data_IF_527231186752
#
_entry.id   IF_527231186752
#
_cell.length_a   1.000
_cell.length_b   1.000
_cell.length_c   1.000
_cell.angle_alpha   90.00
_cell.angle_beta   90.00
_cell.angle_gamma   90.00
#
_symmetry.space_group_name_H-M   'P 1'
#
loop_
_entity.id
_entity.type
_entity.pdbx_description
1 polymer ?
#
# COMPACT_ATOMS: atom_id res chain seq x y z
N UNK A 1 -35.57 21.17 -24.14
CA UNK A 1 -34.32 21.88 -24.44
C UNK A 1 -33.95 21.68 -23.13
N UNK A 2 -33.84 20.29 -22.35
CA UNK A 2 -33.61 20.20 -20.64
C UNK A 2 -33.06 18.99 -20.34
N UNK A 3 -32.11 18.36 -21.20
CA UNK A 3 -31.43 17.74 -20.94
C UNK A 3 -29.80 17.32 -20.61
N UNK A 4 -29.63 19.00 -20.67
CA UNK A 4 -28.39 19.16 -20.27
C UNK A 4 -27.38 19.99 -19.18
N UNK A 5 -28.94 19.97 -17.91
CA UNK A 5 -28.80 20.98 -16.88
C UNK A 5 -28.45 20.48 -16.06
N UNK A 6 -28.03 18.42 -16.18
CA UNK A 6 -28.42 17.80 -14.58
C UNK A 6 -26.99 17.20 -14.34
N UNK A 7 -26.41 16.91 -15.39
CA UNK A 7 -24.97 16.22 -15.33
C UNK A 7 -23.77 16.86 -14.34
N UNK A 8 -23.75 18.34 -14.81
CA UNK A 8 -22.61 18.93 -14.28
C UNK A 8 -23.10 19.84 -12.66
N UNK A 9 -24.69 19.72 -12.29
CA UNK A 9 -24.78 19.92 -11.01
C UNK A 9 -24.38 18.32 -10.38
N UNK A 10 -24.78 17.31 -10.65
CA UNK A 10 -24.17 16.07 -10.08
C UNK A 10 -22.95 16.11 -10.41
N UNK A 11 -22.41 15.78 -10.80
CA UNK A 11 -20.34 16.20 -10.76
C UNK A 11 -20.13 16.82 -9.50
N UNK A 12 -20.72 18.31 -9.25
CA UNK A 12 -20.43 18.94 -8.56
C UNK A 12 -20.60 18.60 -7.18
N UNK A 13 -21.71 18.12 -7.18
CA UNK A 13 -22.58 17.01 -5.80
C UNK A 13 -21.57 16.33 -5.37
N UNK A 14 -20.83 15.41 -6.30
CA UNK A 14 -20.33 14.07 -6.03
C UNK A 14 -19.03 14.44 -5.83
N UNK A 15 -18.61 15.62 -6.35
CA UNK A 15 -17.28 16.09 -6.14
C UNK A 15 -17.00 16.59 -5.09
N UNK A 16 -18.34 17.45 -4.66
CA UNK A 16 -18.11 18.33 -3.41
C UNK A 16 -18.77 17.11 -2.60
N UNK A 17 -19.16 15.65 -2.84
CA UNK A 17 -19.22 14.99 -1.66
C UNK A 17 -17.66 14.07 -1.70
N UNK A 18 -17.05 14.02 -2.98
CA UNK A 18 -15.61 13.64 -2.52
C UNK A 18 -14.81 14.53 -1.56
N UNK A 19 -14.95 16.19 -2.06
CA UNK A 19 -14.21 16.98 -1.17
C UNK A 19 -14.70 16.94 0.46
N UNK A 20 -15.97 16.59 0.72
CA UNK A 20 -16.82 16.30 2.72
C UNK A 20 -16.23 15.46 2.54
N UNK A 21 -16.29 14.21 1.99
CA UNK A 21 -15.45 13.03 2.31
C UNK A 21 -14.06 13.02 3.08
N UNK A 22 -13.68 13.78 2.45
CA UNK A 22 -11.73 13.86 3.18
C UNK A 22 -12.04 14.97 4.54
N UNK A 23 -12.91 15.50 4.42
CA UNK A 23 -13.05 16.54 5.49
C UNK A 23 -13.73 16.41 6.81
N UNK A 24 -14.11 15.66 7.24
CA UNK A 24 -13.99 14.80 8.38
C UNK A 24 -12.74 14.71 9.54
N UNK A 25 -11.58 15.65 9.07
CA UNK A 25 -10.87 15.55 10.44
C UNK A 25 -11.03 17.29 10.95
N UNK A 26 -10.51 17.67 12.25
CA UNK A 26 -10.99 18.90 12.54
C UNK A 26 -9.74 19.42 12.24
N UNK A 27 -9.31 19.81 11.38
CA UNK A 27 -8.27 21.06 11.42
C UNK A 27 -8.26 20.84 9.61
N UNK A 28 -9.11 21.69 8.61
CA UNK A 28 -8.89 22.15 7.14
C UNK A 28 -7.79 22.69 6.32
N UNK A 29 -6.71 21.09 6.13
CA UNK A 29 -5.88 21.83 5.19
C UNK A 29 -6.34 22.15 3.50
N UNK A 30 -6.26 23.08 3.25
CA UNK A 30 -6.61 23.09 1.80
C UNK A 30 -6.11 22.03 0.77
N UNK A 31 -7.22 20.92 0.03
CA UNK A 31 -7.06 20.61 -0.93
C UNK A 31 -5.89 20.74 -2.06
N UNK A 32 -4.97 20.39 -2.58
CA UNK A 32 -3.42 20.62 -2.91
C UNK A 32 -2.54 21.28 -2.61
N UNK A 33 -2.50 22.00 -0.90
CA UNK A 33 -1.75 22.53 -0.32
C UNK A 33 -0.62 21.73 -0.27
N UNK A 34 0.84 22.50 0.05
CA UNK A 34 1.74 21.53 0.48
C UNK A 34 1.76 20.93 1.68
N UNK A 35 0.99 21.42 2.59
CA UNK A 35 0.87 20.64 4.48
C UNK A 35 -0.63 19.38 3.73
N UNK A 36 -1.36 19.25 2.93
CA UNK A 36 -2.05 18.41 2.64
C UNK A 36 -1.01 16.73 1.95
N UNK A 37 -0.24 17.41 1.22
CA UNK A 37 0.48 16.55 0.86
C UNK A 37 1.22 16.00 1.85
N UNK A 38 2.12 16.70 2.19
CA UNK A 38 2.47 16.35 3.98
C UNK A 38 1.69 15.43 5.06
N UNK A 39 0.59 15.81 4.89
CA UNK A 39 -0.12 15.20 5.91
C UNK A 39 -0.27 13.89 5.42
N UNK A 40 -0.66 13.75 4.11
CA UNK A 40 -1.19 12.39 3.26
C UNK A 40 0.41 11.34 3.47
N UNK A 41 1.25 12.25 3.35
CA UNK A 41 3.04 11.54 3.33
C UNK A 41 3.15 10.93 4.95
N UNK A 42 3.22 11.82 5.51
CA UNK A 42 3.10 11.44 7.20
C UNK A 42 2.00 10.68 7.89
N UNK A 43 0.65 10.07 7.50
CA UNK A 43 0.11 9.33 7.54
C UNK A 43 0.57 8.02 6.80
N UNK A 44 0.64 8.14 5.59
CA UNK A 44 1.38 6.85 4.87
C UNK A 44 2.52 6.27 5.57
N UNK A 45 3.70 7.17 6.53
CA UNK A 45 4.29 6.60 7.24
C UNK A 45 3.92 5.77 8.52
N UNK A 46 2.98 6.22 9.28
CA UNK A 46 2.51 5.65 10.33
C UNK A 46 2.03 4.33 10.27
N UNK A 47 0.95 4.63 8.65
CA UNK A 47 -0.64 3.88 8.68
C UNK A 47 1.09 2.28 8.38
N UNK A 48 1.80 2.46 7.02
CA UNK A 48 2.69 1.33 6.65
C UNK A 48 3.41 0.81 7.34
N UNK A 49 4.34 1.82 8.34
CA UNK A 49 5.80 1.51 8.74
C UNK A 49 4.72 0.72 10.28
N UNK A 50 4.02 1.02 10.63
CA UNK A 50 3.30 0.47 11.95
C UNK A 50 2.82 -1.28 11.84
N UNK A 51 1.95 -1.03 10.49
CA UNK A 51 1.14 -2.60 10.21
C UNK A 51 2.29 -3.08 9.67
N UNK A 52 3.39 -2.60 8.89
CA UNK A 52 4.26 -3.41 8.37
C UNK A 52 5.20 -4.38 9.75
N UNK A 53 5.33 -3.62 10.31
CA UNK A 53 6.29 -3.62 11.35
C UNK A 53 5.67 -5.00 12.40
N UNK A 54 4.11 -5.00 12.57
CA UNK A 54 3.36 -5.80 13.09
C UNK A 54 3.40 -6.87 12.62
N UNK A 55 3.18 -7.19 11.41
CA UNK A 55 3.35 -8.63 10.60
C UNK A 55 4.65 -9.10 10.10
N UNK A 56 5.60 -8.56 10.68
CA UNK A 56 6.86 -9.01 10.62
C UNK A 56 6.81 -10.18 10.92
N UNK A 57 7.02 -10.96 11.73
CA UNK A 57 6.70 -12.08 12.45
C UNK A 57 6.31 -13.34 11.17
N UNK A 58 4.97 -13.08 10.92
CA UNK A 58 3.96 -13.70 9.43
C UNK A 58 5.06 -13.54 8.17
N UNK A 59 5.46 -12.31 8.02
CA UNK A 59 6.60 -12.26 6.88
C UNK A 59 7.70 -12.92 6.72
N UNK A 60 8.40 -13.31 8.14
CA UNK A 60 9.69 -13.76 7.94
C UNK A 60 9.10 -15.24 7.92
N UNK A 61 8.08 -15.58 8.39
CA UNK A 61 7.65 -17.67 8.87
C UNK A 61 7.49 -17.51 7.13
N UNK A 62 7.16 -16.75 6.22
CA UNK A 62 6.49 -16.52 4.94
C UNK A 62 7.72 -17.07 4.00
N UNK A 63 8.80 -15.72 4.42
CA UNK A 63 9.82 -15.30 2.99
C UNK A 63 10.60 -17.17 3.67
N UNK A 64 10.62 -17.91 5.14
CA UNK A 64 11.08 -19.16 5.74
C UNK A 64 10.43 -20.11 4.30
N UNK A 65 9.51 -20.63 4.28
CA UNK A 65 8.76 -21.29 4.15
C UNK A 65 8.66 -21.36 2.33
N UNK A 66 8.53 -20.18 1.77
CA UNK A 66 9.31 -19.44 -0.06
C UNK A 66 10.67 -20.10 -0.06
N UNK A 67 11.72 -19.99 0.69
CA UNK A 67 13.05 -20.19 0.65
C UNK A 67 13.22 -22.04 1.17
N UNK A 68 12.80 -22.36 1.98
CA UNK A 68 12.94 -23.75 2.36
C UNK A 68 11.51 -24.57 2.25
N UNK A 69 10.95 -24.98 1.49
CA UNK A 69 9.33 -25.32 1.86
C UNK A 69 9.89 -26.94 2.65
N UNK A 70 11.33 -27.89 2.29
CA UNK A 70 10.94 -29.02 2.78
C UNK A 70 11.36 -29.04 4.37
N UNK A 71 11.89 -27.56 4.97
CA UNK A 71 12.19 -27.36 6.39
C UNK A 71 11.00 -26.43 6.92
N UNK A 72 10.30 -26.03 6.21
CA UNK A 72 9.08 -25.12 6.83
C UNK A 72 7.86 -25.86 6.34
N UNK A 73 7.48 -26.85 6.56
CA UNK A 73 6.10 -26.93 6.26
C UNK A 73 4.67 -26.24 5.92
N UNK A 74 4.48 -25.50 7.63
CA UNK A 74 3.21 -24.84 7.37
C UNK A 74 3.90 -23.25 8.45
N UNK A 75 3.02 -22.49 7.94
CA UNK A 75 2.97 -21.52 9.05
C UNK A 75 3.10 -22.13 10.20
N UNK A 76 1.81 -22.79 11.51
CA UNK A 76 2.46 -22.57 12.49
C UNK A 76 3.81 -23.68 12.93
N UNK A 77 4.14 -24.35 12.19
CA UNK A 77 5.00 -25.53 11.88
C UNK A 77 6.33 -24.21 11.64
N UNK A 78 6.45 -23.51 11.06
CA UNK A 78 7.88 -22.65 10.77
C UNK A 78 7.79 -21.53 11.78
N UNK A 79 6.67 -21.24 12.17
CA UNK A 79 6.73 -20.33 13.89
C UNK A 79 7.14 -20.97 15.04
N UNK A 80 6.83 -22.76 15.11
CA UNK A 80 7.48 -23.21 15.83
C UNK A 80 8.99 -23.88 15.46
N UNK A 81 9.71 -23.80 14.79
CA UNK A 81 10.86 -24.33 14.01
C UNK A 81 11.52 -23.35 14.33
N UNK A 82 11.04 -22.09 14.11
CA UNK A 82 11.98 -20.76 14.24
C UNK A 82 12.10 -20.54 15.87
N UNK A 83 10.99 -20.48 16.57
CA UNK A 83 11.08 -20.22 18.22
C UNK A 83 12.18 -21.19 18.92
N UNK A 84 12.02 -22.49 17.51
CA UNK A 84 13.15 -23.47 18.83
C UNK A 84 14.70 -23.52 18.21
N UNK A 85 14.67 -22.72 16.90
CA UNK A 85 16.36 -22.42 16.63
C UNK A 85 16.46 -21.24 16.82
N UNK A 86 15.84 -20.03 16.46
CA UNK A 86 16.25 -18.71 16.78
C UNK A 86 15.60 -17.95 18.32
N UNK A 87 14.74 -18.39 18.63
CA UNK A 87 13.80 -18.05 20.07
C UNK A 87 13.25 -16.97 19.47
N UNK A 88 12.27 -16.34 20.70
CA UNK A 88 11.51 -14.97 20.44
C UNK A 88 12.16 -13.81 19.65
N UNK A 89 13.77 -13.70 20.33
CA UNK A 89 14.11 -12.75 19.22
C UNK A 89 14.17 -12.88 17.46
N UNK A 90 14.30 -13.73 17.15
CA UNK A 90 14.32 -14.73 15.88
C UNK A 90 13.15 -14.21 14.92
N UNK A 91 11.65 -13.96 15.48
CA UNK A 91 10.78 -13.89 15.21
C UNK A 91 10.86 -12.53 14.81
N UNK A 92 11.14 -11.37 15.36
CA UNK A 92 11.43 -9.88 15.29
C UNK A 92 12.86 -9.52 13.72
N UNK A 93 13.48 -10.81 13.12
CA UNK A 93 14.49 -10.39 12.25
C UNK A 93 14.32 -9.98 10.86
N UNK A 94 14.64 -8.79 10.67
CA UNK A 94 14.72 -7.73 10.10
C UNK A 94 13.44 -6.87 10.12
N UNK A 95 12.99 -6.37 11.12
CA UNK A 95 12.35 -5.55 11.92
C UNK A 95 12.43 -3.90 11.02
N UNK A 96 13.76 -3.85 11.21
CA UNK A 96 14.44 -2.44 11.31
C UNK A 96 14.60 -2.13 9.72
N UNK A 97 15.06 -2.91 8.62
CA UNK A 97 14.58 -2.46 6.91
C UNK A 97 13.33 -3.11 6.88
N UNK A 98 12.34 -3.30 7.32
CA UNK A 98 10.64 -3.33 7.46
C UNK A 98 10.25 -1.96 7.59
N UNK A 99 10.74 -1.63 8.68
CA UNK A 99 10.43 -0.11 9.28
C UNK A 99 10.07 1.04 8.46
N UNK A 100 12.03 0.83 8.33
CA UNK A 100 12.39 2.47 7.72
C UNK A 100 11.90 2.35 5.81
N UNK A 101 11.84 0.79 5.49
CA UNK A 101 11.53 0.66 4.16
C UNK A 101 9.73 1.07 4.02
N UNK A 102 9.07 0.68 4.82
CA UNK A 102 7.66 0.30 4.26
C UNK A 102 7.14 1.72 4.77
N UNK A 103 7.71 2.59 5.45
CA UNK A 103 7.49 4.01 6.01
C UNK A 103 8.01 4.87 4.49
N UNK A 104 9.58 5.04 4.24
CA UNK A 104 9.17 5.08 3.10
C UNK A 104 8.75 5.18 1.81
N UNK A 105 8.45 3.76 1.64
CA UNK A 105 7.37 3.60 0.34
C UNK A 105 5.80 4.39 1.12
N UNK A 106 5.35 4.12 2.41
CA UNK A 106 4.32 4.77 2.78
C UNK A 106 4.34 6.53 2.27
N UNK A 107 5.61 7.03 2.58
CA UNK A 107 5.59 8.33 2.54
C UNK A 107 5.49 8.48 0.84
N UNK A 108 6.18 7.88 -0.16
CA UNK A 108 6.12 8.17 -1.49
C UNK A 108 4.63 7.99 -2.16
N UNK A 109 3.95 6.81 -1.48
CA UNK A 109 2.97 6.00 -2.15
C UNK A 109 1.71 7.01 -2.02
N UNK A 110 1.51 7.43 -0.57
CA UNK A 110 0.62 8.42 -0.11
C UNK A 110 0.96 9.50 -0.60
N UNK A 111 1.81 10.40 -0.13
CA UNK A 111 2.15 11.80 -1.08
C UNK A 111 1.87 11.81 -2.06
N UNK A 112 2.91 10.85 -2.91
CA UNK A 112 2.97 10.89 -4.53
C UNK A 112 1.67 10.91 -4.97
N UNK A 113 1.05 10.22 -4.50
CA UNK A 113 -0.22 9.54 -5.08
C UNK A 113 -1.38 10.98 -5.11
N UNK A 114 -1.33 11.65 -3.83
CA UNK A 114 -2.22 13.19 -4.19
C UNK A 114 -1.59 14.28 -5.12
N UNK A 115 0.18 14.08 -5.41
CA UNK A 115 0.35 15.13 -6.22
C UNK A 115 0.05 14.37 -7.94
N UNK A 116 0.16 13.14 -8.29
CA UNK A 116 -0.33 13.01 -9.22
C UNK A 116 -1.79 13.05 -9.32
N UNK A 117 -2.48 12.78 -8.32
CA UNK A 117 -3.70 12.86 -8.88
C UNK A 117 -4.39 14.18 -9.18
N UNK A 118 -4.14 15.25 -8.58
CA UNK A 118 -4.10 17.08 -9.14
C UNK A 118 -3.67 17.13 -10.36
N UNK A 119 -1.91 16.61 -10.65
CA UNK A 119 -1.70 16.70 -12.04
C UNK A 119 -2.68 16.54 -13.14
N UNK A 120 -3.21 15.13 -13.17
CA UNK A 120 -3.84 14.30 -13.99
C UNK A 120 -5.09 15.14 -14.14
N UNK A 121 -5.29 15.66 -12.86
CA UNK A 121 -7.00 16.03 -13.01
C UNK A 121 -6.61 17.12 -13.62
N UNK A 122 -5.72 18.23 -13.15
CA UNK A 122 -5.28 19.38 -14.14
C UNK A 122 -5.47 19.19 -15.22
N UNK A 123 -4.50 18.65 -16.02
CA UNK A 123 -4.41 17.90 -17.70
C UNK A 123 -5.91 17.48 -18.21
N UNK A 124 -6.31 16.66 -17.37
CA UNK A 124 -7.62 16.19 -18.22
C UNK A 124 -8.88 17.41 -18.34
N UNK A 125 -8.88 18.40 -17.32
CA UNK A 125 -10.23 19.30 -17.09
C UNK A 125 -11.10 18.88 -16.10
N UNK A 126 -12.38 19.33 -15.40
CA UNK A 126 -12.82 18.99 -14.98
C UNK A 126 -14.14 17.67 -14.80
N UNK A 127 -14.68 17.79 -16.15
CA UNK A 127 -15.66 17.34 -17.04
C UNK A 127 -14.75 15.54 -17.14
N UNK A 128 -14.02 15.91 -17.89
CA UNK A 128 -13.12 14.75 -17.93
C UNK A 128 -12.58 13.38 -17.06
N UNK A 129 -12.09 14.11 -15.87
CA UNK A 129 -11.75 13.94 -14.39
C UNK A 129 -12.69 13.14 -14.14
N UNK A 130 -13.99 13.49 -14.12
CA UNK A 130 -15.18 13.05 -13.24
C UNK A 130 -15.54 11.36 -14.41
N UNK A 131 -15.43 11.81 -16.09
CA UNK A 131 -15.60 10.70 -16.52
C UNK A 131 -14.54 9.30 -16.76
N UNK A 132 -13.44 9.57 -16.16
CA UNK A 132 -12.13 8.97 -15.88
C UNK A 132 -11.49 8.56 -14.92
N UNK A 133 -12.29 8.89 -13.83
CA UNK A 133 -12.35 8.86 -12.67
C UNK A 133 -11.38 7.97 -12.05
N UNK A 134 -12.14 6.84 -12.45
CA UNK A 134 -11.26 5.28 -12.22
C UNK A 134 -9.46 4.96 -13.12
N UNK A 135 -9.75 5.71 -14.32
CA UNK A 135 -7.66 5.41 -14.65
C UNK A 135 -7.48 6.47 -14.43
N UNK A 136 -7.73 7.90 -14.10
CA UNK A 136 -6.77 8.64 -13.78
C UNK A 136 -6.12 8.68 -12.28
N UNK A 137 -7.04 7.65 -11.30
CA UNK A 137 -6.68 7.23 -9.89
C UNK A 137 -5.90 5.72 -10.54
N UNK A 138 -6.07 4.86 -11.37
CA UNK A 138 -5.37 3.68 -11.64
C UNK A 138 -4.21 4.13 -12.09
N UNK A 139 -4.17 5.61 -13.32
CA UNK A 139 -2.60 6.10 -13.56
C UNK A 139 -2.07 6.38 -12.33
N UNK A 140 -2.54 7.99 -11.30
CA UNK A 140 -1.71 8.58 -10.19
C UNK A 140 -1.28 7.25 -9.35
N UNK A 141 -2.20 6.19 -9.05
CA UNK A 141 -1.67 5.09 -7.72
C UNK A 141 -0.20 4.16 -8.43
N UNK A 142 -0.70 3.70 -10.22
CA UNK A 142 1.02 3.30 -10.59
C UNK A 142 1.82 3.78 -10.87
N UNK A 143 1.76 5.41 -11.01
CA UNK A 143 2.97 6.42 -10.74
C UNK A 143 3.58 6.66 -9.48
N UNK A 144 2.79 6.72 -8.39
CA UNK A 144 3.15 6.57 -7.06
C UNK A 144 4.06 5.15 -6.77
N UNK A 145 2.99 4.48 -6.88
CA UNK A 145 4.33 2.99 -6.57
C UNK A 145 5.61 2.86 -7.34
N UNK A 146 5.36 3.29 -8.25
CA UNK A 146 6.72 3.50 -9.35
C UNK A 146 8.20 4.07 -8.01
N UNK A 147 7.43 5.30 -8.41
CA UNK A 147 8.70 6.06 -7.26
C UNK A 147 8.92 5.20 -5.85
N UNK A 148 7.71 4.75 -5.30
CA UNK A 148 7.92 4.48 -3.79
C UNK A 148 8.42 3.13 -3.89
N UNK A 149 8.72 2.40 -4.98
CA UNK A 149 9.18 1.05 -4.69
C UNK A 149 10.77 1.38 -5.38
N UNK A 150 11.26 2.47 -5.89
CA UNK A 150 12.87 3.06 -5.87
C UNK A 150 13.06 3.28 -4.63
N UNK A 151 12.45 3.93 -3.39
CA UNK A 151 12.76 3.94 -2.43
C UNK A 151 13.16 2.82 -1.48
N UNK A 152 11.89 1.63 -1.61
CA UNK A 152 11.76 0.23 -0.96
C UNK A 152 12.77 -0.19 -1.11
N UNK A 153 13.16 -0.76 -2.60
CA UNK A 153 14.38 -1.59 -3.25
C UNK A 153 15.58 -1.91 -2.35
N UNK A 154 16.21 -0.67 -2.04
CA UNK A 154 17.48 -1.35 -1.00
C UNK A 154 16.98 -1.54 0.29
N UNK A 155 16.12 -1.43 1.04
CA UNK A 155 15.61 -1.47 2.68
C UNK A 155 15.21 -2.92 2.04
N UNK A 156 14.51 -3.31 0.88
CA UNK A 156 13.41 -4.80 0.55
C UNK A 156 14.52 -5.97 0.57
N UNK A 157 15.79 -5.39 -0.13
CA UNK A 157 17.10 -6.44 -0.94
C UNK A 157 17.25 -6.56 0.90
N UNK A 158 17.76 -5.96 1.98
CA UNK A 158 18.38 -5.88 2.74
C UNK A 158 17.59 -7.18 3.81
N UNK A 159 16.55 -6.59 3.94
CA UNK A 159 15.21 -7.07 5.17
C UNK A 159 15.10 -8.89 4.47
N UNK A 160 15.84 -9.10 2.55
CA UNK A 160 15.34 -10.64 2.24
C UNK A 160 16.27 -10.99 2.70
N UNK A 161 17.63 -10.92 2.50
CA UNK A 161 18.72 -11.21 2.79
C UNK A 161 18.64 -11.64 3.94
N UNK A 162 18.55 -10.20 5.11
CA UNK A 162 18.51 -10.64 6.31
C UNK A 162 17.59 -11.69 7.30
N UNK A 163 16.41 -12.25 6.66
CA UNK A 163 15.58 -13.16 7.12
C UNK A 163 15.65 -14.32 6.27
N UNK A 164 16.01 -14.62 4.85
CA UNK A 164 16.25 -15.89 4.52
C UNK A 164 17.91 -16.31 4.52
N UNK A 165 18.77 -15.63 4.92
CA UNK A 165 20.17 -16.28 4.29
C UNK A 165 20.77 -16.59 6.14
N UNK A 166 21.04 -17.76 6.18
CA UNK A 166 21.21 -18.53 7.30
C UNK A 166 22.84 -17.92 7.92
N UNK A 167 22.97 -17.48 8.74
CA UNK A 167 24.29 -16.50 9.60
C UNK A 167 24.57 -15.39 8.91
N UNK A 168 23.60 -14.37 8.31
CA UNK A 168 23.58 -13.48 7.57
C UNK A 168 23.29 -12.35 8.88
N UNK A 169 23.58 -11.04 8.77
CA UNK A 169 23.76 -10.00 10.32
C UNK A 169 22.13 -9.72 10.18
N UNK A 170 21.49 -9.62 11.39
CA UNK A 170 20.81 -9.29 11.79
C UNK A 170 20.07 -7.73 12.08
N UNK A 171 21.59 -6.75 11.70
CA UNK A 171 20.99 -5.57 11.73
C UNK A 171 21.35 -4.90 10.51
N UNK A 172 20.34 -3.85 10.15
CA UNK A 172 20.37 -2.91 8.64
C UNK A 172 21.71 -2.06 8.59
N UNK A 173 22.47 -1.57 9.65
CA UNK A 173 23.25 -0.98 9.65
C UNK A 173 24.71 -1.80 9.35
N UNK A 174 24.66 -3.41 9.53
CA UNK A 174 25.60 -3.77 9.03
C UNK A 174 25.55 -4.75 8.12
N UNK A 175 24.37 -5.18 7.54
CA UNK A 175 23.66 -5.57 6.23
C UNK A 175 23.86 -4.38 5.46
N UNK A 176 23.54 -3.28 4.77
CA UNK A 176 23.52 -2.40 4.11
C UNK A 176 25.09 -2.55 3.59
N UNK A 177 26.62 -2.01 4.42
CA UNK A 177 27.41 -1.85 3.75
C UNK A 177 27.98 -3.44 3.25
N UNK A 178 27.61 -4.43 4.03
CA UNK A 178 28.13 -5.81 3.26
C UNK A 178 27.50 -5.50 2.03
N UNK A 179 26.00 -5.88 1.60
CA UNK A 179 25.94 -5.74 0.46
C UNK A 179 26.63 -4.83 -0.65
N UNK A 180 26.60 -3.81 -0.45
CA UNK A 180 27.37 -2.81 -1.33
C UNK A 180 28.87 -3.20 -1.23
N UNK A 181 29.46 -3.92 -0.72
CA UNK A 181 30.95 -4.11 -1.16
C UNK A 181 30.51 -5.48 -1.41
N UNK A 182 29.89 -6.16 -1.68
CA UNK A 182 29.77 -7.74 -2.36
C UNK A 182 29.16 -7.01 -3.53
N UNK A 183 28.12 -6.78 -4.15
CA UNK A 183 27.71 -6.85 -5.57
C UNK A 183 27.29 -5.26 -5.80
N UNK A 184 27.79 -3.90 -4.99
CA UNK A 184 27.65 -2.64 -5.48
C UNK A 184 26.14 -2.19 -5.15
N UNK A 185 25.88 -1.30 -5.94
CA UNK A 185 24.33 -0.67 -6.40
C UNK A 185 23.21 -1.70 -6.90
N UNK A 186 23.78 -2.49 -8.00
CA UNK A 186 23.24 -3.73 -8.24
C UNK A 186 22.11 -4.73 -7.53
N UNK A 187 23.08 -5.12 -6.32
CA UNK A 187 22.20 -5.83 -5.02
C UNK A 187 21.52 -5.21 -4.43
N UNK A 188 21.23 -3.82 -4.44
CA UNK A 188 20.07 -3.09 -3.98
C UNK A 188 18.85 -3.04 -5.19
N UNK A 189 18.97 -2.70 -6.22
CA UNK A 189 18.08 -2.59 -7.54
C UNK A 189 17.84 -4.01 -8.29
N UNK A 190 18.19 -5.23 -8.20
CA UNK A 190 18.19 -6.49 -8.35
C UNK A 190 16.68 -6.93 -8.24
N UNK A 191 16.07 -6.52 -7.26
CA UNK A 191 14.85 -6.92 -6.61
C UNK A 191 13.32 -5.52 -6.99
N UNK A 192 14.17 -4.62 -7.88
CA UNK A 192 13.43 -3.69 -8.54
C UNK A 192 12.39 -3.86 -9.63
N UNK A 193 12.77 -4.79 -10.49
CA UNK A 193 11.68 -5.67 -11.66
C UNK A 193 10.91 -6.42 -11.00
N UNK A 194 11.17 -7.29 -10.10
CA UNK A 194 10.03 -8.58 -9.46
C UNK A 194 9.13 -7.56 -8.46
N UNK A 195 10.03 -6.15 -7.87
CA UNK A 195 8.97 -5.39 -6.72
C UNK A 195 7.98 -4.87 -7.81
N UNK A 196 8.12 -4.15 -8.78
CA UNK A 196 6.76 -3.02 -9.50
C UNK A 196 5.95 -4.35 -10.14
N UNK A 197 6.42 -5.58 -10.64
CA UNK A 197 5.49 -6.61 -11.00
C UNK A 197 4.44 -7.31 -9.89
N UNK A 198 5.00 -6.94 -8.96
CA UNK A 198 3.91 -7.40 -7.46
C UNK A 198 3.20 -5.99 -6.81
N UNK A 199 3.99 -5.07 -6.85
CA UNK A 199 3.34 -3.82 -6.34
C UNK A 199 2.95 -2.68 -7.00
N UNK A 200 2.52 -2.81 -8.15
CA UNK A 200 1.40 -2.01 -9.16
C UNK A 200 0.35 -2.60 -9.28
N UNK A 201 0.64 -4.13 -9.67
CA UNK A 201 -0.77 -4.35 -10.09
C UNK A 201 -1.89 -4.92 -8.48
N UNK A 202 -1.26 -4.95 -7.58
CA UNK A 202 -1.68 -5.25 -6.49
C UNK A 202 -2.20 -3.23 -6.20
N UNK A 203 -1.29 -2.64 -6.16
CA UNK A 203 -2.14 -1.36 -5.61
C UNK A 203 -2.81 -0.60 -6.17
N UNK A 204 -3.31 -0.98 -7.89
CA UNK A 204 -4.13 -0.71 -9.07
C UNK A 204 -5.24 -1.72 -8.82
N UNK A 205 -5.37 -2.86 -8.06
CA UNK A 205 -6.60 -3.51 -8.30
C UNK A 205 -6.85 -3.35 -6.66
N UNK A 206 -6.39 -2.86 -5.80
CA UNK A 206 -6.79 -2.55 -4.39
C UNK A 206 -7.18 -1.39 -4.27
N UNK A 207 -7.49 -0.48 -5.53
CA UNK A 207 -7.60 1.23 -5.68
C UNK A 207 -9.14 0.75 -6.09
N UNK A 208 -9.02 0.06 -7.17
CA UNK A 208 -10.39 -0.21 -8.15
C UNK A 208 -11.12 -1.08 -7.61
N UNK A 209 -11.12 -2.26 -6.96
CA UNK A 209 -11.74 -2.57 -5.88
C UNK A 209 -12.21 -2.37 -4.24
N UNK A 210 -11.49 -1.49 -4.06
CA UNK A 210 -12.15 -0.60 -2.51
C UNK A 210 -13.07 0.53 -3.24
N UNK A 211 -12.56 1.25 -4.22
CA UNK A 211 -13.61 2.28 -4.62
C UNK A 211 -14.79 1.78 -5.25
N UNK A 212 -15.15 0.56 -5.65
CA UNK A 212 -16.17 -0.15 -6.46
C UNK A 212 -16.96 -0.72 -5.27
N UNK A 213 -16.02 -1.75 -4.47
CA UNK A 213 -16.85 -2.18 -3.48
C UNK A 213 -17.38 -0.53 -2.38
N UNK A 214 -16.82 0.07 -1.98
CA UNK A 214 -17.77 1.00 -1.35
C UNK A 214 -18.74 1.42 -2.29
N UNK A 215 -18.63 1.56 -3.21
CA UNK A 215 -19.99 2.51 -4.30
C UNK A 215 -21.10 1.70 -3.81
N UNK A 216 -20.64 0.16 -4.39
CA UNK A 216 -21.58 -0.87 -3.96
C UNK A 216 -22.31 -1.12 -2.63
N UNK A 217 -21.66 -0.76 -1.25
CA UNK A 217 -21.54 -1.11 -0.08
C UNK A 217 -22.71 0.13 0.09
N UNK A 218 -22.48 1.22 0.19
CA UNK A 218 -23.41 2.76 -0.14
C UNK A 218 -24.79 2.59 -1.29
N UNK A 219 -24.60 1.25 -2.14
CA UNK A 219 -25.72 1.63 -2.89
C UNK A 219 -26.89 0.25 -2.52
N UNK A 220 -26.50 -0.50 -1.63
CA UNK A 220 -27.21 -1.84 -1.41
C UNK A 220 -27.15 -2.06 0.04
N UNK A 221 -26.26 -1.39 0.81
CA UNK A 221 -26.22 -2.19 2.07
C UNK A 221 -26.82 -0.58 3.15
N UNK A 222 -26.26 0.36 2.62
CA UNK A 222 -26.44 1.58 3.60
C UNK A 222 -26.80 2.67 2.59
N UNK A 223 -28.31 2.52 2.51
CA UNK A 223 -28.91 3.69 0.76
C UNK A 223 -29.02 4.90 1.82
N UNK A 224 -28.24 5.36 2.45
CA UNK A 224 -27.80 7.03 3.34
C UNK A 224 -26.71 7.80 2.76
N UNK A 225 -26.67 9.12 2.24
CA UNK A 225 -25.67 9.82 2.34
C UNK A 225 -24.43 9.70 3.39
N UNK A 226 -23.37 9.66 3.23
CA UNK A 226 -22.35 9.43 3.60
C UNK A 226 -22.36 10.36 5.02
N UNK A 227 -22.92 11.65 4.76
CA UNK A 227 -23.39 12.79 5.96
C UNK A 227 -24.37 12.71 6.60
N UNK A 228 -24.45 11.65 6.61
CA UNK A 228 -25.90 11.07 7.40
C UNK A 228 -25.09 9.84 8.15
N UNK A 229 -24.48 8.94 7.88
CA UNK A 229 -23.97 8.01 8.49
C UNK A 229 -23.23 8.18 10.05
N UNK A 230 -23.56 7.60 10.98
CA UNK A 230 -22.67 7.43 12.11
C UNK A 230 -20.82 7.16 11.78
N UNK A 231 -20.30 7.79 12.72
CA UNK A 231 -18.78 7.47 12.39
C UNK A 231 -18.50 6.02 12.58
N UNK A 232 -19.04 5.51 13.74
CA UNK A 232 -19.25 3.95 13.60
C UNK A 232 -19.48 2.75 12.32
N UNK A 233 -20.22 3.39 11.79
CA UNK A 233 -21.27 3.04 10.14
C UNK A 233 -20.32 3.24 9.44
N UNK A 234 -19.54 4.25 8.98
CA UNK A 234 -18.43 4.32 8.35
C UNK A 234 -17.07 3.94 8.22
N UNK A 235 -16.67 3.34 9.40
CA UNK A 235 -15.67 2.60 10.12
C UNK A 235 -16.35 0.89 9.33
N UNK A 236 -17.45 0.50 9.83
CA UNK A 236 -17.59 -0.88 9.60
C UNK A 236 -17.46 -0.80 8.24
N UNK A 237 -17.90 -0.33 7.26
CA UNK A 237 -18.00 0.12 5.82
C UNK A 237 -16.98 0.03 5.08
N UNK A 238 -16.08 0.82 5.90
CA UNK A 238 -14.49 0.78 4.94
C UNK A 238 -13.86 -0.04 5.33
N UNK A 239 -13.72 -0.86 6.75
CA UNK A 239 -13.35 -2.26 7.10
C UNK A 239 -13.93 -3.17 6.18
N UNK A 240 -15.00 -3.51 5.56
CA UNK A 240 -15.54 -4.55 5.08
C UNK A 240 -15.53 -3.94 3.66
N UNK A 241 -15.17 -3.55 3.34
CA UNK A 241 -14.45 -2.89 2.06
C UNK A 241 -12.79 -3.11 1.69
N UNK A 242 -12.22 -2.92 2.35
CA UNK A 242 -11.01 -2.82 2.72
C UNK A 242 -10.66 -4.68 2.66
N UNK A 243 -11.25 -5.68 3.69
CA UNK A 243 -11.46 -6.58 3.93
C UNK A 243 -12.20 -7.56 2.19
N UNK A 244 -12.89 -7.13 1.65
CA UNK A 244 -13.55 -7.48 0.48
C UNK A 244 -12.40 -6.97 -0.36
N UNK A 245 -11.88 -6.20 -0.73
CA UNK A 245 -10.45 -5.68 -1.46
C UNK A 245 -9.81 -6.42 -1.27
N UNK A 246 -9.12 -6.76 0.11
CA UNK A 246 -7.58 -7.08 0.37
C UNK A 246 -7.96 -8.88 -0.44
N UNK A 247 -8.97 -9.77 -0.40
CA UNK A 247 -9.15 -10.68 -1.04
C UNK A 247 -9.14 -10.98 -2.34
N UNK A 248 -9.63 -10.01 -2.88
CA UNK A 248 -9.66 -9.50 -4.52
C UNK A 248 -7.93 -9.44 -4.76
N UNK A 249 -7.46 -8.69 -4.06
CA UNK A 249 -5.84 -8.27 -4.28
C UNK A 249 -5.19 -9.12 -4.38
N UNK A 250 -4.77 -10.26 -3.07
CA UNK A 250 -4.45 -11.50 -2.46
C UNK A 250 -4.62 -12.45 -3.77
N UNK A 251 -5.92 -12.63 -4.76
CA UNK A 251 -5.89 -13.56 -5.72
C UNK A 251 -4.97 -13.16 -6.71
N UNK A 252 -5.57 -11.84 -7.27
CA UNK A 252 -4.76 -11.18 -8.07
C UNK A 252 -2.84 -10.97 -7.96
N UNK A 253 -2.61 -10.86 -6.75
CA UNK A 253 -1.00 -10.67 -6.84
C UNK A 253 -0.53 -12.03 -6.59
N UNK A 254 -1.11 -12.95 -6.04
CA UNK A 254 -0.62 -14.49 -6.02
C UNK A 254 0.47 -15.11 -6.63
N UNK A 255 -0.09 -15.15 -7.96
CA UNK A 255 1.17 -15.59 -9.54
C UNK A 255 2.15 -14.58 -8.98
N UNK A 256 2.50 -13.73 -8.72
CA UNK A 256 3.48 -12.28 -8.72
C UNK A 256 4.60 -12.42 -7.11
N UNK A 257 3.51 -12.92 -6.10
CA UNK A 257 3.96 -13.22 -5.16
C UNK A 257 4.94 -14.40 -5.72
N UNK A 258 4.85 -15.60 -5.96
CA UNK A 258 5.79 -16.67 -6.07
C UNK A 258 6.46 -16.68 -7.36
N UNK A 259 6.73 -15.95 -7.91
CA UNK A 259 7.72 -15.45 -8.77
C UNK A 259 8.81 -14.35 -8.22
N UNK A 260 8.37 -13.49 -7.40
CA UNK A 260 9.25 -13.15 -6.81
C UNK A 260 10.58 -13.24 -5.03
N UNK A 261 10.07 -14.39 -4.96
CA UNK A 261 10.21 -14.96 -3.32
C UNK A 261 11.24 -16.24 -3.71
#
# INVERSE_FOLDING_TARGET
MSLQFNSKQRCECIFNNLKSSVLSAPESCAFGSNKYFALCGLGGILSCGITHTMVVPLDLVKCRIQVDPAKYKSVFHGFKVTLKEDGMKGLAKGWAPTFFGYSLQGLCKFGLYEVFKVYYSNILGEENSYIYRTWLYLAASASAEFFADIALSPMESAKVRIQTQPGFVSTLREALPIIYNAEGMNGFYKSLVPLWMRQIPYTMMKFACFEKTIELLYKYVVPKPRSECTKGEQLVVTFAAGYIAGVFCAIVSHPADTVVS
#
